data_IF_568240710727
#
_entry.id   IF_568240710727
#
_cell.length_a   1.000
_cell.length_b   1.000
_cell.length_c   1.000
_cell.angle_alpha   90.00
_cell.angle_beta   90.00
_cell.angle_gamma   90.00
#
_symmetry.space_group_name_H-M   'P 1'
#
loop_
_entity.id
_entity.type
_entity.pdbx_description
1 polymer ?
#
# COMPACT_ATOMS: atom_id res chain seq x y z
N UNK A 1 -8.46 3.85 -7.55
CA UNK A 1 -8.03 2.75 -7.10
C UNK A 1 -9.24 2.12 -6.17
N UNK A 2 -9.25 0.77 -6.51
CA UNK A 2 -10.17 0.28 -5.72
C UNK A 2 -9.83 -0.96 -4.89
N UNK A 3 -8.30 -0.75 -4.52
CA UNK A 3 -8.08 -1.75 -3.58
C UNK A 3 -6.18 -1.62 -3.49
N UNK A 4 -5.84 -2.45 -2.50
CA UNK A 4 -4.48 -2.48 -1.95
C UNK A 4 -4.22 -3.30 -1.36
N UNK A 5 -3.00 -4.09 -1.55
CA UNK A 5 -2.46 -5.91 -1.59
C UNK A 5 -1.37 -5.78 -1.34
N UNK A 6 -0.66 -6.59 0.09
CA UNK A 6 0.20 -6.17 0.91
C UNK A 6 0.55 -7.81 0.76
N UNK A 7 1.83 -7.98 -0.07
CA UNK A 7 2.21 -9.44 0.26
C UNK A 7 4.10 -9.88 0.63
N UNK A 8 4.22 -10.91 1.48
CA UNK A 8 5.22 -11.35 1.66
C UNK A 8 6.44 -11.39 0.57
N UNK A 9 7.26 -11.72 1.10
CA UNK A 9 8.24 -12.78 -0.23
C UNK A 9 8.08 -14.16 -0.11
N UNK A 10 6.61 -14.60 0.56
CA UNK A 10 6.36 -16.02 -0.27
C UNK A 10 4.98 -15.90 -1.09
N UNK A 11 4.74 -14.59 -1.37
CA UNK A 11 3.75 -14.28 -2.00
C UNK A 11 1.89 -14.42 -2.05
N UNK A 12 1.90 -14.44 -0.19
CA UNK A 12 1.10 -14.31 0.71
C UNK A 12 0.42 -13.44 1.04
N UNK A 13 -0.71 -13.19 1.33
CA UNK A 13 -1.12 -11.55 2.07
C UNK A 13 -0.72 -11.40 3.61
N UNK A 14 0.08 -10.38 3.67
CA UNK A 14 0.41 -10.12 5.20
C UNK A 14 -0.56 -8.99 5.94
N UNK A 15 -1.59 -8.70 5.05
CA UNK A 15 -2.54 -7.96 5.53
C UNK A 15 -3.25 -8.47 6.65
N UNK A 16 -3.74 -8.15 7.75
CA UNK A 16 -4.36 -8.82 9.05
C UNK A 16 -5.82 -8.38 8.64
N UNK A 17 -6.35 -7.43 7.67
CA UNK A 17 -7.58 -6.81 7.73
C UNK A 17 -7.78 -6.87 6.39
N UNK A 18 -8.83 -5.91 5.81
CA UNK A 18 -8.66 -5.17 4.55
C UNK A 18 -8.29 -3.78 4.39
N UNK A 19 -7.25 -3.39 3.61
CA UNK A 19 -6.82 -2.37 3.87
C UNK A 19 -7.96 -0.58 3.58
N UNK A 20 -7.90 -0.06 4.20
CA UNK A 20 -8.80 1.31 4.34
C UNK A 20 -8.57 2.31 3.50
N UNK A 21 -8.80 2.60 2.41
CA UNK A 21 -8.63 3.80 0.87
C UNK A 21 -9.53 4.13 1.30
N UNK A 22 -9.05 6.04 1.83
CA UNK A 22 -9.61 6.95 2.02
C UNK A 22 -9.00 8.02 0.53
N UNK A 23 -9.99 8.12 -0.56
CA UNK A 23 -9.42 8.83 -1.78
C UNK A 23 -9.67 10.55 -1.58
N UNK A 24 -10.70 10.75 -0.67
CA UNK A 24 -10.62 12.38 -0.40
C UNK A 24 -9.56 12.94 0.43
N UNK A 25 -9.22 11.67 1.79
CA UNK A 25 -7.81 12.10 1.83
C UNK A 25 -6.53 11.99 1.55
N UNK A 26 -6.35 11.00 0.16
CA UNK A 26 -5.29 10.41 -0.18
C UNK A 26 -4.37 9.32 0.75
N UNK A 27 -5.12 8.62 1.20
CA UNK A 27 -4.51 7.88 2.70
C UNK A 27 -4.77 5.98 1.91
N UNK A 28 -3.90 5.35 2.28
CA UNK A 28 -4.50 4.40 2.72
C UNK A 28 -3.55 3.52 4.18
N UNK A 29 -4.60 2.95 5.35
CA UNK A 29 -4.31 2.50 6.22
C UNK A 29 -4.39 1.15 5.84
N UNK A 30 -3.34 0.34 6.61
CA UNK A 30 -3.25 -0.91 6.43
C UNK A 30 -2.64 -1.36 7.46
N UNK A 31 -3.27 -3.02 7.86
CA UNK A 31 -3.12 -3.46 9.12
C UNK A 31 -2.38 -4.73 8.98
N UNK A 32 -1.08 -5.11 9.11
CA UNK A 32 -0.33 -6.25 8.92
C UNK A 32 -0.29 -7.13 9.82
N UNK A 33 -0.19 -8.36 10.01
CA UNK A 33 0.07 -9.85 10.94
C UNK A 33 1.33 -9.47 11.67
N UNK A 34 0.96 -9.71 13.01
CA UNK A 34 2.35 -9.37 13.73
C UNK A 34 3.47 -10.60 13.29
N UNK A 35 4.61 -10.15 13.64
CA UNK A 35 5.72 -10.54 12.96
C UNK A 35 5.94 -10.39 11.31
N UNK A 36 5.53 -9.85 10.68
CA UNK A 36 5.81 -9.49 9.29
C UNK A 36 7.24 -8.67 8.94
N UNK A 37 7.57 -9.29 8.01
CA UNK A 37 9.09 -8.26 7.90
C UNK A 37 8.80 -6.97 6.70
N UNK A 38 8.69 -6.03 7.56
CA UNK A 38 8.42 -4.50 6.67
C UNK A 38 9.80 -4.35 5.35
N UNK A 39 10.62 -5.07 5.66
CA UNK A 39 11.46 -4.59 5.09
C UNK A 39 11.67 -5.54 3.68
N UNK A 40 10.94 -6.42 3.35
CA UNK A 40 10.48 -7.35 1.69
C UNK A 40 8.98 -7.67 1.45
N UNK A 41 8.47 -6.38 1.70
CA UNK A 41 7.22 -6.52 0.82
C UNK A 41 6.85 -5.96 -0.50
N UNK A 42 5.71 -6.82 -1.04
CA UNK A 42 5.27 -6.21 -2.94
C UNK A 42 4.04 -5.66 -2.55
N UNK A 43 3.95 -4.29 -2.36
CA UNK A 43 2.54 -3.56 -2.77
C UNK A 43 2.29 -4.13 -3.79
N UNK A 44 0.82 -4.15 -3.65
CA UNK A 44 -0.04 -3.90 -5.14
C UNK A 44 -1.29 -3.47 -4.83
N UNK A 45 -1.41 -2.59 -5.90
CA UNK A 45 -2.34 -1.76 -6.07
C UNK A 45 -3.54 -1.97 -7.39
N UNK A 46 -4.88 -2.20 -7.38
CA UNK A 46 -5.92 -2.18 -7.91
C UNK A 46 -6.44 -0.75 -8.47
N UNK A 47 -5.67 -0.38 -9.67
CA UNK A 47 -5.56 0.88 -10.38
C UNK A 47 -7.42 0.88 -11.23
N UNK A 48 -7.81 2.22 -11.52
CA UNK A 48 -9.11 2.02 -12.86
C UNK A 48 -8.06 2.25 -14.20
N UNK A 49 -9.10 1.45 -15.33
CA UNK A 49 -8.60 1.14 -16.25
C UNK A 49 -7.11 2.71 -17.20
N UNK A 50 -6.49 2.44 -17.43
CA UNK A 50 -4.44 3.36 -17.78
C UNK A 50 -4.16 3.98 -16.61
N UNK A 51 -5.13 3.69 -15.63
CA UNK A 51 -4.22 4.55 -14.57
C UNK A 51 -2.80 4.21 -14.59
N UNK A 52 -1.73 4.60 -13.98
CA UNK A 52 -0.54 4.01 -13.76
C UNK A 52 0.06 4.55 -12.32
N UNK A 53 0.87 4.34 -11.88
CA UNK A 53 1.98 4.40 -10.53
C UNK A 53 2.67 5.50 -11.00
N UNK A 54 3.28 6.38 -10.19
CA UNK A 54 4.31 7.25 -9.67
C UNK A 54 4.55 7.07 -8.48
N UNK A 55 5.85 6.66 -7.66
CA UNK A 55 6.93 5.84 -8.87
C UNK A 55 6.14 4.22 -9.31
N UNK A 56 6.59 3.69 -10.50
CA UNK A 56 6.32 2.49 -10.31
C UNK A 56 7.01 1.38 -9.36
N UNK A 57 6.34 0.93 -9.24
CA UNK A 57 6.92 -0.63 -8.14
C UNK A 57 7.32 -1.64 -8.95
N UNK A 58 9.07 -2.02 -8.84
CA UNK A 58 9.66 -2.72 -9.35
C UNK A 58 9.87 -4.21 -9.06
N UNK A 59 9.95 -4.18 -7.42
CA UNK A 59 10.05 -5.07 -6.61
C UNK A 59 9.30 -5.34 -5.04
N UNK A 60 10.46 -5.77 -4.49
CA UNK A 60 10.25 -5.55 -3.16
C UNK A 60 10.19 -3.97 -2.74
N UNK A 61 9.78 -3.56 -1.07
CA UNK A 61 9.73 -1.97 -1.19
C UNK A 61 9.94 -2.43 0.75
N UNK A 62 10.31 -1.66 1.27
CA UNK A 62 11.05 -1.14 2.19
C UNK A 62 9.53 -0.20 3.33
N UNK A 63 9.13 -1.08 4.06
CA UNK A 63 8.24 -0.10 4.93
C UNK A 63 8.22 -0.18 6.50
N UNK A 64 9.37 -0.56 6.83
CA UNK A 64 9.74 -0.72 8.24
C UNK A 64 9.88 0.90 8.81
N UNK A 65 10.04 1.69 8.18
CA UNK A 65 10.19 3.32 8.73
C UNK A 65 8.60 3.78 8.62
N UNK A 66 7.95 3.47 9.49
CA UNK A 66 6.60 3.97 9.74
C UNK A 66 6.15 5.43 10.05
N UNK A 67 7.25 6.01 10.46
CA UNK A 67 7.02 7.75 10.70
C UNK A 67 7.28 8.47 9.42
N UNK A 68 7.97 7.92 8.31
CA UNK A 68 7.81 8.39 7.11
C UNK A 68 7.55 7.60 5.57
N UNK A 69 6.40 7.41 5.93
CA UNK A 69 5.12 7.18 5.13
C UNK A 69 5.30 7.05 3.75
N UNK A 70 5.41 5.90 3.14
CA UNK A 70 5.56 6.27 1.27
C UNK A 70 4.38 6.65 1.06
N UNK A 71 4.59 7.51 -0.13
CA UNK A 71 3.77 7.77 -0.96
C UNK A 71 3.41 7.82 -2.36
N UNK A 72 2.68 6.92 -3.14
CA UNK A 72 2.48 6.77 -4.42
C UNK A 72 1.50 7.31 -5.25
N UNK A 73 1.45 7.99 -6.27
CA UNK A 73 0.77 8.88 -6.95
C UNK A 73 0.13 8.12 -8.26
N UNK A 74 -1.55 8.05 -8.53
CA UNK A 74 -2.01 7.62 -9.11
C UNK A 74 -2.26 8.65 -10.11
N UNK A 75 -1.96 8.39 -11.14
CA UNK A 75 -2.23 9.15 -12.44
C UNK A 75 -3.67 8.10 -13.48
N UNK A 76 -4.03 9.08 -13.61
CA UNK A 76 -4.91 8.55 -14.36
C UNK A 76 -5.11 8.60 -15.64
N UNK A 77 -5.97 7.71 -16.22
CA UNK A 77 -5.91 7.13 -17.50
C UNK A 77 -5.87 8.33 -18.89
N UNK A 78 -6.36 8.98 -18.36
CA UNK A 78 -6.43 10.43 -19.58
C UNK A 78 -5.38 11.22 -19.54
N UNK A 79 -4.31 11.29 -18.13
CA UNK A 79 -3.68 11.50 -17.49
C UNK A 79 -3.63 13.28 -17.03
N UNK A 80 -4.76 13.49 -17.00
CA UNK A 80 -5.24 15.10 -15.99
C UNK A 80 -5.01 14.97 -14.37
N UNK A 81 -5.46 13.86 -13.74
CA UNK A 81 -5.83 13.99 -12.54
C UNK A 81 -4.55 12.89 -11.95
N UNK A 82 -4.03 13.67 -11.38
CA UNK A 82 -2.91 12.40 -10.40
C UNK A 82 -3.35 12.87 -8.74
N UNK A 83 -3.52 11.72 -8.39
CA UNK A 83 -3.88 11.85 -6.76
C UNK A 83 -3.04 11.18 -5.47
N UNK A 84 -2.20 11.86 -4.99
CA UNK A 84 -0.49 11.16 -4.32
C UNK A 84 -1.83 10.67 -3.10
N UNK A 85 -1.19 9.37 -2.49
CA UNK A 85 -1.90 8.48 -2.06
C UNK A 85 -0.57 7.79 -0.79
N UNK A 86 -0.80 8.46 0.62
CA UNK A 86 0.22 8.34 1.50
C UNK A 86 0.02 6.77 2.06
N UNK A 87 0.68 6.02 2.45
CA UNK A 87 0.63 4.36 2.94
C UNK A 87 1.04 4.35 4.34
N UNK A 88 0.05 4.36 5.37
CA UNK A 88 0.29 4.17 6.93
C UNK A 88 -0.16 2.49 6.67
N UNK A 89 1.29 1.84 8.02
CA UNK A 89 1.07 0.65 8.32
C UNK A 89 1.24 0.67 9.73
N UNK A 90 0.44 -0.49 10.08
CA UNK A 90 0.36 -0.62 11.74
C UNK A 90 0.81 -2.05 11.42
N UNK A 91 1.15 -2.83 12.45
CA UNK A 91 1.35 -3.69 13.11
C UNK A 91 0.74 -4.37 14.06
N UNK A 92 -0.71 -5.51 13.88
CA UNK A 92 -1.54 -6.12 14.55
C UNK A 92 -1.03 -6.55 15.83
N UNK A 93 -1.76 -5.59 17.02
CA UNK A 93 -1.55 -6.06 18.96
C UNK A 93 -1.87 -7.88 18.10
N UNK A 94 -0.81 -8.27 19.21
CA UNK A 94 -1.34 -9.71 19.50
C UNK A 94 -2.28 -9.50 20.76
N UNK A 95 -3.38 -10.33 21.02
CA UNK A 95 -4.35 -10.87 21.99
C UNK A 95 -3.12 -11.67 23.14
N UNK A 96 -3.12 -11.48 23.95
CA UNK A 96 -2.91 -12.23 24.89
C UNK A 96 -3.42 -12.66 25.41
#
# INVERSE_FOLDING_TARGET
MTNFELLGTDFVTVRSKTAVIDTIAGTINVEVLFGTDLKNLYPQFTLSQDAKLDPKITGKVDFSDMTNPKVYTVISGNRKVRTPFTIFITVQTPTL
#
